data_IF_638862551683
#
_entry.id   IF_638862551683
#
_cell.length_a   1.000
_cell.length_b   1.000
_cell.length_c   1.000
_cell.angle_alpha   90.00
_cell.angle_beta   90.00
_cell.angle_gamma   90.00
#
_symmetry.space_group_name_H-M   'P 1'
#
loop_
_entity.id
_entity.type
_entity.pdbx_description
1 polymer ?
#
# COMPACT_ATOMS: atom_id res chain seq x y z
N UNK A 1 -2.92 -5.15 4.64
CA UNK A 1 -4.28 -4.94 6.01
C UNK A 1 -3.38 -5.38 7.65
N UNK A 2 -2.77 -6.61 7.42
CA UNK A 2 -2.20 -7.34 8.14
C UNK A 2 -0.53 -5.96 8.95
N UNK A 3 -0.17 -5.52 7.95
CA UNK A 3 0.69 -4.60 8.13
C UNK A 3 0.48 -3.83 8.99
N UNK A 4 -0.85 -3.13 8.45
CA UNK A 4 -1.47 -1.66 9.43
C UNK A 4 -1.80 -1.93 10.76
N UNK A 5 -2.55 -2.81 10.98
CA UNK A 5 -3.09 -3.62 12.41
C UNK A 5 -1.72 -4.24 13.12
N UNK A 6 -0.65 -4.60 12.20
CA UNK A 6 0.45 -4.70 13.09
C UNK A 6 1.22 -3.07 13.55
N UNK A 7 0.78 -2.77 12.61
CA UNK A 7 1.31 -0.97 12.96
C UNK A 7 0.71 -0.43 14.22
N UNK A 8 -0.65 -0.56 14.04
CA UNK A 8 -1.25 -0.07 15.23
C UNK A 8 -1.04 -0.49 16.25
N UNK A 9 -0.84 -2.06 16.48
CA UNK A 9 -0.68 -2.34 17.86
C UNK A 9 0.43 -2.13 18.37
N UNK A 10 1.76 -2.01 17.60
CA UNK A 10 2.92 -1.33 18.47
C UNK A 10 2.70 -0.10 18.56
N UNK A 11 1.92 1.09 17.66
CA UNK A 11 1.36 2.04 18.30
C UNK A 11 0.85 2.47 19.68
N UNK A 12 0.02 1.56 20.06
CA UNK A 12 -0.49 1.37 20.89
C UNK A 12 0.27 0.60 22.45
N UNK A 13 1.05 -0.19 22.34
CA UNK A 13 1.82 -0.50 23.22
C UNK A 13 2.84 0.24 23.23
N UNK A 14 3.61 0.96 22.37
CA UNK A 14 4.57 1.91 22.91
C UNK A 14 4.04 2.86 23.76
N UNK A 15 2.95 3.57 23.50
CA UNK A 15 1.95 4.55 24.03
C UNK A 15 1.53 4.02 25.19
N UNK A 16 1.41 2.88 25.78
CA UNK A 16 1.20 2.19 27.00
C UNK A 16 2.44 2.35 28.29
N UNK A 17 3.50 2.15 27.05
CA UNK A 17 5.19 2.01 27.58
C UNK A 17 4.90 3.72 27.70
N UNK A 18 4.73 4.37 27.94
CA UNK A 18 4.81 6.17 27.85
C UNK A 18 6.62 6.29 26.77
N UNK A 19 6.58 5.41 25.80
CA UNK A 19 7.61 5.52 25.10
C UNK A 19 7.80 6.81 24.25
N UNK A 20 8.92 7.60 23.81
CA UNK A 20 8.72 9.00 23.00
C UNK A 20 9.01 8.27 21.59
N UNK A 21 9.18 6.95 21.25
CA UNK A 21 9.63 6.53 19.91
C UNK A 21 7.93 6.17 19.11
N UNK A 22 7.40 7.24 18.12
CA UNK A 22 6.70 7.19 16.95
C UNK A 22 6.31 6.02 15.94
N UNK A 23 5.01 6.49 15.49
CA UNK A 23 5.03 4.71 14.61
C UNK A 23 4.17 5.70 13.24
N UNK A 24 4.81 5.65 11.94
CA UNK A 24 4.39 5.99 11.39
C UNK A 24 3.61 4.59 9.87
N UNK A 25 2.66 4.34 9.73
CA UNK A 25 2.31 3.63 8.75
C UNK A 25 1.92 3.82 7.42
N UNK A 26 2.98 4.15 6.54
CA UNK A 26 2.95 3.67 5.25
C UNK A 26 1.88 3.20 4.72
N UNK A 27 1.45 3.75 3.90
CA UNK A 27 0.34 2.92 3.05
C UNK A 27 0.66 3.51 0.96
N UNK A 28 1.21 3.04 0.77
CA UNK A 28 1.27 3.84 -0.73
C UNK A 28 0.75 3.35 -1.65
N UNK A 29 -0.02 4.02 -2.74
CA UNK A 29 -0.41 3.49 -4.28
C UNK A 29 0.52 3.38 -4.89
N UNK A 30 -0.16 3.70 -6.14
CA UNK A 30 1.26 3.17 -7.21
C UNK A 30 2.72 4.34 -7.07
N UNK A 31 3.69 3.77 -6.80
CA UNK A 31 4.97 4.41 -7.08
C UNK A 31 5.77 3.87 -8.03
N UNK A 32 6.83 4.72 -8.90
CA UNK A 32 7.28 4.00 -9.60
C UNK A 32 8.82 3.81 -9.03
N UNK A 33 8.53 1.89 -9.53
CA UNK A 33 9.96 1.26 -8.47
C UNK A 33 10.03 0.74 -9.81
N UNK A 34 11.19 -0.33 -9.65
CA UNK A 34 11.84 -1.55 -10.75
C UNK A 34 11.40 -2.63 -9.73
N UNK A 35 10.41 -2.77 -8.94
CA UNK A 35 10.26 -4.08 -8.34
C UNK A 35 9.88 -5.05 -9.22
N UNK A 36 8.87 -4.82 -10.14
CA UNK A 36 8.49 -6.10 -11.44
C UNK A 36 9.52 -6.46 -12.03
N UNK A 37 10.60 -5.31 -12.55
CA UNK A 37 11.59 -5.95 -13.53
C UNK A 37 12.92 -6.72 -12.24
N UNK A 38 12.71 -6.35 -11.23
CA UNK A 38 13.43 -6.73 -10.03
C UNK A 38 12.69 -8.50 -9.72
N UNK A 39 11.61 -8.71 -9.90
CA UNK A 39 10.93 -9.98 -9.82
C UNK A 39 11.14 -10.27 -10.78
N UNK A 40 11.24 -10.10 -12.32
CA UNK A 40 11.74 -10.73 -13.10
C UNK A 40 13.06 -11.25 -13.45
N UNK A 41 13.82 -10.30 -12.92
CA UNK A 41 15.57 -11.01 -12.82
C UNK A 41 15.97 -12.10 -12.05
N UNK A 42 14.69 -12.41 -10.77
CA UNK A 42 14.94 -13.05 -9.70
C UNK A 42 14.54 -14.67 -10.39
N UNK A 43 13.82 -14.62 -11.40
CA UNK A 43 13.56 -15.61 -12.54
C UNK A 43 12.25 -16.59 -11.73
N UNK A 44 12.64 -17.17 -12.22
CA UNK A 44 10.82 -18.37 -12.46
C UNK A 44 11.06 -19.04 -10.65
N UNK A 45 11.76 -19.50 -10.32
CA UNK A 45 11.82 -20.23 -8.62
C UNK A 45 11.41 -18.73 -7.59
N UNK A 46 10.58 -17.63 -7.84
CA UNK A 46 9.71 -16.78 -6.59
C UNK A 46 8.16 -16.93 -7.00
N UNK A 47 7.99 -17.67 -8.30
CA UNK A 47 6.10 -17.44 -8.52
C UNK A 47 5.99 -16.79 -9.60
N UNK A 48 6.53 -16.68 -10.39
CA UNK A 48 6.38 -15.92 -11.58
C UNK A 48 4.92 -16.85 -12.83
N UNK A 49 4.33 -15.90 -12.79
CA UNK A 49 2.72 -16.22 -13.33
C UNK A 49 3.13 -16.92 -14.42
N UNK A 50 2.80 -18.50 -14.37
CA UNK A 50 2.64 -18.90 -15.81
C UNK A 50 1.54 -19.10 -17.02
N UNK A 51 0.52 -18.50 -16.14
CA UNK A 51 -0.79 -18.04 -17.04
C UNK A 51 -1.03 -17.28 -17.73
N UNK A 52 -2.30 -17.22 -18.57
CA UNK A 52 -2.03 -16.08 -19.42
C UNK A 52 -3.15 -14.79 -18.45
N UNK A 53 -3.50 -15.00 -17.21
CA UNK A 53 -3.80 -14.44 -16.10
C UNK A 53 -2.72 -13.67 -15.31
N UNK A 54 -1.65 -14.08 -15.30
CA UNK A 54 -0.55 -14.02 -14.59
C UNK A 54 0.23 -13.00 -15.30
N UNK A 55 0.51 -13.01 -16.66
CA UNK A 55 0.67 -12.31 -17.62
C UNK A 55 -0.04 -11.23 -18.05
N UNK A 56 -1.31 -10.94 -17.94
CA UNK A 56 -1.95 -9.60 -17.96
C UNK A 56 -1.98 -8.96 -16.78
N UNK A 57 -1.26 -9.33 -15.34
CA UNK A 57 -1.38 -8.73 -14.00
C UNK A 57 -0.32 -8.28 -14.47
N UNK A 58 1.05 -8.54 -14.91
CA UNK A 58 2.07 -8.22 -14.81
C UNK A 58 2.30 -6.88 -15.59
N UNK A 59 1.69 -6.81 -17.13
CA UNK A 59 1.57 -5.90 -17.84
C UNK A 59 1.14 -4.95 -17.10
N UNK A 60 -0.09 -5.30 -16.81
CA UNK A 60 -1.23 -4.10 -15.74
C UNK A 60 -0.05 -3.49 -14.42
N UNK A 61 0.48 -3.98 -14.32
CA UNK A 61 1.35 -3.62 -12.73
C UNK A 61 2.67 -3.10 -13.65
N UNK A 62 2.98 -3.54 -14.61
CA UNK A 62 3.83 -2.36 -14.96
C UNK A 62 3.68 -0.78 -15.45
N UNK A 63 2.64 -1.29 -16.27
CA UNK A 63 1.39 0.14 -16.84
C UNK A 63 1.43 0.53 -15.69
N UNK A 64 0.86 0.50 -14.46
CA UNK A 64 0.61 1.09 -13.24
C UNK A 64 1.39 1.89 -12.53
N UNK A 65 2.55 0.67 -12.33
CA UNK A 65 3.53 1.46 -11.61
C UNK A 65 4.59 2.62 -12.51
N UNK A 66 4.81 2.44 -13.56
CA UNK A 66 5.48 3.51 -14.56
C UNK A 66 4.69 4.69 -14.76
N UNK A 67 3.31 4.57 -14.66
CA UNK A 67 2.70 6.31 -14.29
C UNK A 67 2.07 6.43 -12.59
N UNK A 68 3.46 5.62 -11.97
CA UNK A 68 2.98 5.94 -10.23
C UNK A 68 4.09 7.15 -9.70
N UNK A 69 3.64 7.77 -8.17
CA UNK A 69 4.71 8.98 -8.23
C UNK A 69 5.87 7.77 -7.92
N UNK A 70 6.90 9.75 -7.96
CA UNK A 70 8.36 8.92 -7.82
C UNK A 70 8.73 8.67 -6.60
N UNK A 71 9.60 7.73 -6.36
CA UNK A 71 10.00 7.25 -4.89
C UNK A 71 10.93 8.59 -4.12
N UNK A 72 11.27 9.40 -4.82
CA UNK A 72 11.41 10.76 -4.36
C UNK A 72 10.82 11.55 -3.22
N UNK A 73 9.64 11.49 -4.18
CA UNK A 73 8.28 12.23 -3.55
C UNK A 73 7.97 11.60 -2.46
N UNK A 74 7.88 10.48 -2.71
CA UNK A 74 7.24 9.70 -1.39
C UNK A 74 8.47 9.55 -0.33
N UNK A 75 9.61 9.39 -0.58
CA UNK A 75 10.69 9.80 0.74
C UNK A 75 10.17 10.90 1.17
N UNK A 76 10.21 12.05 0.68
CA UNK A 76 9.86 13.79 1.32
C UNK A 76 8.40 13.14 2.54
N UNK A 77 7.58 12.59 1.70
CA UNK A 77 6.37 12.59 2.23
C UNK A 77 6.79 11.78 3.82
N UNK A 78 7.31 10.93 3.37
CA UNK A 78 7.74 9.92 5.03
C UNK A 78 8.45 10.51 5.73
N UNK A 79 9.31 11.50 5.37
CA UNK A 79 10.22 12.11 5.92
C UNK A 79 9.48 13.46 7.10
N UNK A 80 8.51 13.72 6.24
CA UNK A 80 7.62 14.83 7.05
C UNK A 80 6.67 14.45 7.86
N UNK A 81 6.12 13.10 7.79
CA UNK A 81 4.97 12.70 8.37
C UNK A 81 5.77 11.63 9.70
N UNK A 82 7.28 11.81 9.76
CA UNK A 82 7.56 11.37 10.89
C UNK A 82 8.13 12.43 11.91
N UNK A 83 8.65 13.59 11.30
CA UNK A 83 8.76 15.01 12.01
C UNK A 83 7.73 15.03 12.64
N UNK A 84 6.43 15.14 11.91
CA UNK A 84 4.90 15.64 12.39
C UNK A 84 4.17 14.41 13.58
N UNK A 85 5.25 13.46 13.40
CA UNK A 85 4.81 12.55 14.09
C UNK A 85 2.89 11.97 13.94
N UNK A 86 3.22 11.98 12.23
CA UNK A 86 2.06 11.80 12.15
C UNK A 86 1.70 9.99 11.79
N UNK A 87 0.71 8.94 12.11
CA UNK A 87 0.67 7.38 11.72
C UNK A 87 0.18 7.48 10.83
N UNK A 88 -1.07 7.30 10.40
CA UNK A 88 -1.15 7.25 8.42
C UNK A 88 -0.55 8.01 7.83
N UNK A 89 0.15 7.43 6.98
CA UNK A 89 0.80 8.32 5.56
C UNK A 89 0.06 7.75 4.03
N UNK A 90 -0.75 8.30 3.80
CA UNK A 90 -1.46 7.73 1.91
C UNK A 90 -0.31 8.91 1.16
N UNK A 91 -0.16 7.71 0.18
CA UNK A 91 0.33 8.65 -0.79
C UNK A 91 0.04 9.49 -1.92
N UNK A 92 -1.25 9.17 -1.66
CA UNK A 92 -2.44 9.68 -2.47
C UNK A 92 -3.92 9.33 -2.12
N UNK A 93 -4.92 10.39 -2.65
CA UNK A 93 -6.34 9.80 -1.84
C UNK A 93 -7.31 8.87 -3.05
N UNK A 94 -6.48 8.01 -4.21
CA UNK A 94 -7.15 7.31 -5.14
C UNK A 94 -7.71 5.87 -4.24
N UNK A 95 -7.48 5.73 -3.33
CA UNK A 95 -7.81 4.13 -2.16
C UNK A 95 -8.65 4.55 -1.26
N UNK A 96 -9.33 6.11 -1.42
CA UNK A 96 -10.28 6.54 -0.27
C UNK A 96 -11.62 5.89 0.11
N UNK A 97 -12.04 5.88 -1.46
CA UNK A 97 -13.75 5.08 -1.89
C UNK A 97 -13.50 3.58 -1.73
N UNK A 98 -12.26 2.88 -2.18
CA UNK A 98 -11.77 1.69 -2.19
C UNK A 98 -11.86 1.09 0.02
N UNK A 99 -11.21 1.97 0.54
CA UNK A 99 -11.30 2.04 2.21
C UNK A 99 -12.56 2.10 3.00
N UNK A 100 -13.35 3.51 2.33
CA UNK A 100 -14.55 3.22 2.64
C UNK A 100 -15.81 2.21 2.37
N UNK A 101 -15.81 1.99 1.19
CA UNK A 101 -16.63 0.53 0.98
C UNK A 101 -16.22 -0.85 1.40
N UNK A 102 -14.95 -0.74 1.85
CA UNK A 102 -14.81 -1.84 2.31
C UNK A 102 -14.95 -2.30 4.07
N UNK A 103 -14.94 -0.78 4.58
CA UNK A 103 -15.47 -0.46 6.03
C UNK A 103 -16.97 -0.66 6.03
N UNK A 104 -17.40 -0.40 5.02
CA UNK A 104 -19.27 -0.15 5.14
C UNK A 104 -19.45 -1.11 4.95
N UNK A 105 -18.87 -2.46 3.81
CA UNK A 105 -19.34 -3.93 3.73
C UNK A 105 -19.00 -4.74 5.29
N UNK A 106 -17.85 -4.58 6.43
CA UNK A 106 -17.56 -5.49 6.90
C UNK A 106 -18.64 -4.96 8.19
N UNK A 107 -18.84 -3.49 8.34
CA UNK A 107 -20.19 -3.22 9.10
C UNK A 107 -21.36 -3.81 9.09
N UNK A 108 -21.67 -3.75 7.89
CA UNK A 108 -23.17 -3.89 7.45
C UNK A 108 -23.07 -5.80 7.22
N UNK A 109 -22.07 -6.22 7.19
CA UNK A 109 -21.34 -7.81 6.85
C UNK A 109 -21.94 -8.10 5.80
N UNK A 110 -21.35 -7.48 4.82
CA UNK A 110 -21.98 -7.67 2.95
C UNK A 110 -20.25 -8.30 2.25
N UNK A 111 -21.16 -9.25 1.61
CA UNK A 111 -19.61 -9.82 0.84
C UNK A 111 -19.04 -8.89 0.20
N UNK A 112 -17.82 -8.94 -0.26
CA UNK A 112 -16.82 -8.15 -0.38
C UNK A 112 -17.67 -8.01 -1.82
N UNK A 113 -17.11 -6.95 -2.56
CA UNK A 113 -17.32 -6.54 -4.44
C UNK A 113 -16.11 -5.92 -4.51
N UNK A 114 -15.93 -6.61 -5.99
CA UNK A 114 -15.10 -5.91 -6.96
C UNK A 114 -15.30 -4.20 -7.54
N UNK A 115 -14.72 -3.14 -5.88
CA UNK A 115 -15.10 -1.97 -6.19
C UNK A 115 -13.56 -1.42 -6.93
N UNK A 116 -13.07 -1.33 -8.59
CA UNK A 116 -11.96 -0.93 -8.98
C UNK A 116 -11.82 0.46 -8.61
N UNK A 117 -11.25 1.28 -7.99
CA UNK A 117 -10.81 2.46 -8.01
C UNK A 117 -11.23 2.95 -9.28
N UNK A 118 -12.02 3.96 -9.92
CA UNK A 118 -11.60 4.28 -11.48
C UNK A 118 -10.13 4.85 -11.18
N UNK A 119 -9.37 4.21 -12.58
CA UNK A 119 -7.97 5.17 -12.91
C UNK A 119 -8.40 5.95 -14.17
N UNK A 120 -8.94 7.21 -13.68
CA UNK A 120 -8.56 7.86 -14.63
C UNK A 120 -7.25 8.29 -15.85
#
# INVERSE_FOLDING_TARGET
HGVAVLAETLYHELRADRSSVGVTCLCPGFVDTDIVQATKRLGSGTGAPQDEAGSKWLEFSERALSGGLDPAVVGEQVHDAIIDNQFWLFTDEAWDEAINLRAHQVTNRLAPTTGRPSVS
#
